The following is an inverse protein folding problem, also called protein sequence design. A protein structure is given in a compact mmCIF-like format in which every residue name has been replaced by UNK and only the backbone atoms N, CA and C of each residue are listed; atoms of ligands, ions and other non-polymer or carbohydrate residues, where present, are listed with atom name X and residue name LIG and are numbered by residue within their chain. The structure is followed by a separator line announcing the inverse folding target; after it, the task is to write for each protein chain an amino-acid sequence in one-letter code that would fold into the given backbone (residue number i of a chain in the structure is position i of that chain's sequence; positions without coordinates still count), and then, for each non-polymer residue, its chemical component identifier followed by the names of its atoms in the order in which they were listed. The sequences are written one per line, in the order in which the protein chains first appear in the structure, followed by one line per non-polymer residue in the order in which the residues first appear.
data_IF_847050242058
#
_entry.id   IF_847050242058
#
_cell.length_a   1.000
_cell.length_b   1.000
_cell.length_c   1.000
_cell.angle_alpha   90.00
_cell.angle_beta   90.00
_cell.angle_gamma   90.00
#
_symmetry.space_group_name_H-M   'P 1'
#
loop_
_entity.id
_entity.type
_entity.pdbx_description
1 polymer ?
#
# COMPACT_ATOMS: atom_id res chain seq x y z
N UNK A 1 25.06 -7.22 -3.32
CA UNK A 1 24.08 -5.64 -3.06
C UNK A 1 22.73 -5.92 -2.04
N UNK A 2 22.63 -5.49 -0.90
CA UNK A 2 22.00 -5.99 -0.19
C UNK A 2 20.44 -5.24 -0.89
N UNK A 3 18.96 -5.57 -0.70
CA UNK A 3 18.36 -5.30 -0.63
C UNK A 3 16.81 -4.88 0.17
N UNK A 4 16.97 -3.31 0.23
CA UNK A 4 16.06 -2.59 1.36
C UNK A 4 14.54 -2.91 0.58
N UNK A 5 13.84 -3.44 1.62
CA UNK A 5 11.96 -3.74 1.64
C UNK A 5 11.57 -2.60 2.41
N UNK A 6 10.71 -2.04 1.56
CA UNK A 6 10.10 -0.83 2.44
C UNK A 6 8.63 -0.76 2.02
N UNK A 7 7.73 -0.53 3.12
CA UNK A 7 6.02 -0.68 3.17
C UNK A 7 5.92 0.53 3.78
N UNK A 8 5.16 1.41 2.65
CA UNK A 8 4.97 2.61 3.05
C UNK A 8 3.13 2.56 3.02
N UNK A 9 2.17 2.94 4.33
CA UNK A 9 1.50 3.13 4.34
C UNK A 9 0.63 4.21 5.00
N UNK A 10 -0.67 4.61 4.82
CA UNK A 10 -1.09 5.75 5.62
C UNK A 10 -1.68 5.66 6.86
N UNK A 11 -0.97 6.24 8.40
CA UNK A 11 -1.50 6.43 9.20
C UNK A 11 -2.81 6.41 9.20
N UNK A 12 -3.41 5.40 10.38
CA UNK A 12 -5.27 5.01 10.88
C UNK A 12 -6.00 6.40 10.71
N UNK A 13 -5.57 7.36 10.74
CA UNK A 13 -6.33 8.74 10.75
C UNK A 13 -6.20 9.57 9.28
N UNK A 14 -5.41 8.84 8.46
CA UNK A 14 -5.60 9.47 7.35
C UNK A 14 -6.84 8.98 6.02
N UNK A 15 -7.68 9.83 5.10
CA UNK A 15 -8.31 9.67 4.80
C UNK A 15 -7.80 8.70 3.35
N UNK A 16 -8.36 7.47 3.19
CA UNK A 16 -7.41 7.28 1.60
C UNK A 16 -8.71 7.07 0.58
N UNK A 17 -8.59 8.25 -0.39
CA UNK A 17 -9.54 8.49 -1.66
C UNK A 17 -9.70 6.73 -2.32
N UNK A 18 -8.29 6.53 -2.68
CA UNK A 18 -8.12 5.62 -3.33
C UNK A 18 -8.54 3.92 -3.18
N UNK A 19 -8.46 3.99 -1.66
CA UNK A 19 -8.69 2.68 -1.54
C UNK A 19 -9.99 2.49 -0.85
N UNK A 20 -10.59 3.74 -0.84
CA UNK A 20 -12.18 3.96 -0.91
C UNK A 20 -13.44 3.46 -2.17
N UNK A 21 -12.72 4.22 -3.20
CA UNK A 21 -12.84 3.96 -4.82
C UNK A 21 -12.72 2.29 -5.10
N UNK A 22 -11.47 1.51 -4.54
CA UNK A 22 -11.19 0.31 -5.06
C UNK A 22 -12.27 -0.72 -4.19
N UNK A 23 -12.45 -0.29 -2.87
CA UNK A 23 -13.41 -1.26 -1.75
C UNK A 23 -14.86 -1.33 -2.60
N UNK A 24 -15.23 -0.08 -3.02
CA UNK A 24 -16.16 0.19 -3.69
C UNK A 24 -16.14 -0.78 -5.42
N UNK A 25 -15.57 -0.97 -6.02
CA UNK A 25 -15.33 -1.86 -7.18
C UNK A 25 -15.35 -2.85 -6.78
N UNK A 26 -14.37 -3.37 -5.96
CA UNK A 26 -14.63 -5.10 -5.48
C UNK A 26 -16.09 -5.33 -4.80
N UNK A 27 -16.93 -4.72 -4.09
CA UNK A 27 -17.97 -4.58 -3.69
C UNK A 27 -19.14 -4.70 -5.22
N UNK A 28 -18.77 -4.02 -6.45
CA UNK A 28 -19.40 -4.16 -7.66
C UNK A 28 -19.08 -5.03 -8.38
N UNK A 29 -18.20 -5.84 -7.75
CA UNK A 29 -17.70 -6.86 -8.52
C UNK A 29 -18.42 -8.22 -8.14
N UNK A 30 -19.08 -8.14 -6.58
CA UNK A 30 -19.65 -9.02 -5.90
C UNK A 30 -19.22 -9.58 -4.74
N UNK A 31 -18.34 -9.07 -4.30
CA UNK A 31 -16.97 -8.79 -3.36
C UNK A 31 -17.66 -8.38 -2.06
N UNK A 32 -18.84 -8.94 -1.36
CA UNK A 32 -19.85 -7.97 -0.67
C UNK A 32 -19.31 -8.32 0.55
N UNK A 33 -18.27 -9.03 1.63
CA UNK A 33 -17.33 -9.47 2.25
C UNK A 33 -16.01 -7.85 2.64
N UNK A 34 -15.95 -7.72 1.79
CA UNK A 34 -14.65 -6.37 1.50
C UNK A 34 -15.54 -5.13 1.93
N UNK A 35 -15.12 -5.05 3.65
CA UNK A 35 -15.34 -3.97 4.26
C UNK A 35 -14.62 -2.54 4.28
N UNK A 36 -13.17 -2.99 3.93
CA UNK A 36 -12.40 -1.92 3.91
C UNK A 36 -11.06 -1.94 2.93
N UNK A 37 -10.41 -1.09 2.00
CA UNK A 37 -9.56 -1.63 1.32
C UNK A 37 -8.32 -0.30 2.01
N UNK A 38 -6.98 -0.81 1.91
CA UNK A 38 -6.31 0.82 2.35
C UNK A 38 -4.77 0.06 1.49
N UNK A 39 -4.59 1.18 0.52
CA UNK A 39 -3.66 1.70 -0.25
C UNK A 39 -2.29 1.75 0.41
N UNK A 40 -1.26 1.55 -0.40
CA UNK A 40 0.13 1.83 0.38
C UNK A 40 1.19 1.77 -0.87
N UNK A 41 2.09 1.77 -0.32
CA UNK A 41 3.58 1.67 -1.33
C UNK A 41 4.39 0.31 -1.00
N UNK A 42 4.78 -0.80 -1.83
CA UNK A 42 6.22 -1.70 -1.34
C UNK A 42 7.06 -1.46 -2.51
N UNK A 43 8.15 -0.63 -2.29
CA UNK A 43 9.61 -0.50 -2.66
C UNK A 43 10.44 -1.43 -2.36
N UNK A 44 11.29 -2.27 -3.56
CA UNK A 44 12.43 -2.71 -3.07
C UNK A 44 13.72 -1.64 -3.62
N UNK A 45 14.71 -1.66 -3.22
CA UNK A 45 15.49 -0.66 -3.30
C UNK A 45 16.96 -1.56 -3.04
N UNK A 46 17.81 -1.24 -4.18
CA UNK A 46 19.35 -1.80 -4.08
C UNK A 46 20.27 -0.89 -3.58
N UNK A 47 20.52 -1.39 -2.30
CA UNK A 47 21.60 -0.19 -1.35
C UNK A 47 23.12 -0.74 -1.70
N UNK A 48 23.99 0.27 -2.71
CA UNK A 48 25.04 0.65 -2.37
C UNK A 48 25.88 0.23 -1.34
N UNK A 49 27.49 0.12 -0.84
CA UNK A 49 28.13 0.30 -0.07
C UNK A 49 28.00 2.20 -0.08
N UNK A 50 28.54 2.45 1.61
CA UNK A 50 28.62 3.35 2.10
C UNK A 50 30.03 3.69 2.22
N UNK A 51 30.60 4.38 1.05
CA UNK A 51 31.96 5.06 1.18
C UNK A 51 31.96 6.22 2.08
N UNK A 52 32.85 6.09 3.13
CA UNK A 52 32.66 6.58 4.18
C UNK A 52 34.32 8.47 4.13
#
# INVERSE_FOLDING_TARGET
MPTARIRITLKPTVLDAQGAVVARALRDLGFEEVEAVRMGKYIEVEVGERED
#
